data_IF_187834868719
#
_entry.id   IF_187834868719
#
_cell.length_a   1.000
_cell.length_b   1.000
_cell.length_c   1.000
_cell.angle_alpha   90.00
_cell.angle_beta   90.00
_cell.angle_gamma   90.00
#
_symmetry.space_group_name_H-M   'P 1'
#
loop_
_entity.id
_entity.type
_entity.pdbx_description
1 polymer ?
#
# COMPACT_ATOMS: atom_id res chain seq x y z
N UNK A 1 -21.00 8.67 1.07
CA UNK A 1 -20.74 8.39 0.39
C UNK A 1 -18.95 7.49 0.11
N UNK A 2 -18.96 6.32 -0.75
CA UNK A 2 -17.77 5.61 -0.73
C UNK A 2 -16.37 6.56 -1.36
N UNK A 3 -15.78 7.08 -1.14
CA UNK A 3 -14.42 7.25 -1.76
C UNK A 3 -13.35 6.32 -2.16
N UNK A 4 -13.27 5.61 -3.35
CA UNK A 4 -12.82 5.11 -4.06
C UNK A 4 -12.20 5.33 -5.40
N UNK A 5 -11.10 5.07 -5.46
CA UNK A 5 -10.34 5.04 -7.36
C UNK A 5 -10.77 3.54 -7.60
N UNK A 6 -11.81 3.45 -9.08
CA UNK A 6 -11.89 2.14 -9.39
C UNK A 6 -11.10 2.56 -10.93
N UNK A 7 -10.27 1.45 -11.20
CA UNK A 7 -9.66 1.22 -12.67
C UNK A 7 -10.29 0.25 -13.18
N UNK A 8 -9.89 -0.18 -14.49
CA UNK A 8 -9.92 -1.54 -15.23
C UNK A 8 -8.31 -2.50 -14.52
N UNK A 9 -8.67 -3.50 -14.91
CA UNK A 9 -7.52 -4.06 -14.53
C UNK A 9 -5.94 -3.87 -15.88
N UNK A 10 -6.96 -3.70 -16.56
CA UNK A 10 -5.90 -3.76 -18.23
C UNK A 10 -6.97 -2.79 -18.88
N UNK A 11 -5.80 -1.99 -19.27
CA UNK A 11 -5.67 -1.05 -20.40
C UNK A 11 -5.18 -1.20 -21.51
N UNK A 12 -5.27 -0.98 -22.79
CA UNK A 12 -5.01 -0.64 -23.97
C UNK A 12 -4.07 -2.29 -23.91
N UNK A 13 -4.26 -3.74 -23.78
CA UNK A 13 -4.29 -5.03 -23.69
C UNK A 13 -2.83 -5.10 -22.50
N UNK A 14 -2.63 -4.14 -21.68
CA UNK A 14 -1.49 -4.13 -20.65
C UNK A 14 -2.01 -3.90 -19.25
N UNK A 15 -1.23 -4.82 -18.45
CA UNK A 15 -1.51 -4.38 -16.91
C UNK A 15 -1.93 -2.26 -16.44
N UNK A 16 -3.15 -2.48 -15.98
CA UNK A 16 -3.35 -0.70 -15.51
C UNK A 16 -1.88 -0.46 -14.44
N UNK A 17 -1.39 -1.30 -13.72
CA UNK A 17 -0.11 -0.94 -13.16
C UNK A 17 1.15 -0.76 -13.86
N UNK A 18 1.41 -2.01 -14.93
CA UNK A 18 2.81 -2.06 -15.38
C UNK A 18 2.45 -0.83 -16.63
N UNK A 19 1.30 -0.56 -17.15
CA UNK A 19 1.36 0.87 -17.85
C UNK A 19 1.68 1.80 -17.24
N UNK A 20 0.89 1.88 -15.95
CA UNK A 20 1.23 3.58 -14.93
C UNK A 20 2.55 3.94 -14.33
N UNK A 21 3.44 2.66 -14.10
CA UNK A 21 4.46 2.57 -14.21
C UNK A 21 5.61 3.00 -15.39
N UNK A 22 4.89 2.28 -15.99
CA UNK A 22 5.82 2.57 -17.86
C UNK A 22 5.56 4.28 -17.94
N UNK A 23 4.79 5.02 -17.71
CA UNK A 23 4.24 6.41 -17.79
C UNK A 23 5.10 6.90 -16.96
N UNK A 24 5.23 6.55 -15.51
CA UNK A 24 5.84 7.43 -14.48
C UNK A 24 7.49 7.32 -15.38
N UNK A 25 7.95 6.62 -15.76
CA UNK A 25 9.66 6.63 -16.56
C UNK A 25 9.30 8.26 -17.08
N UNK A 26 8.62 8.54 -18.04
CA UNK A 26 8.64 9.60 -18.84
C UNK A 26 7.69 10.83 -18.25
N UNK A 27 6.38 10.76 -17.52
CA UNK A 27 5.84 11.79 -17.03
C UNK A 27 5.42 12.38 -15.64
N UNK A 28 5.31 13.30 -15.25
CA UNK A 28 4.99 13.53 -14.24
C UNK A 28 3.86 13.35 -13.29
N UNK A 29 3.56 12.28 -12.25
CA UNK A 29 2.65 11.88 -11.45
C UNK A 29 1.21 12.42 -11.62
N UNK A 30 1.04 13.87 -11.70
CA UNK A 30 -0.12 14.35 -11.69
C UNK A 30 -0.65 14.08 -13.48
N UNK A 31 0.51 13.74 -14.39
CA UNK A 31 -0.11 13.93 -15.94
C UNK A 31 -0.70 12.08 -15.83
N UNK A 32 0.10 11.72 -15.15
CA UNK A 32 -0.29 10.28 -15.57
C UNK A 32 -1.43 9.71 -14.70
N UNK A 33 -1.67 10.47 -13.49
CA UNK A 33 -2.97 10.35 -12.64
C UNK A 33 -4.26 10.97 -13.41
N UNK A 34 -3.92 12.08 -14.33
CA UNK A 34 -5.27 12.76 -15.22
C UNK A 34 -5.09 11.70 -16.11
N UNK A 35 -4.28 10.77 -17.05
CA UNK A 35 -4.34 10.23 -17.89
C UNK A 35 -5.21 8.87 -17.60
N UNK A 36 -4.92 8.34 -16.37
CA UNK A 36 -6.05 7.50 -15.71
C UNK A 36 -7.01 7.22 -15.55
N UNK A 37 -7.19 8.57 -15.29
CA UNK A 37 -8.92 9.20 -14.79
C UNK A 37 -9.62 9.08 -15.89
N UNK A 38 -9.29 10.27 -16.75
CA UNK A 38 -9.99 9.99 -18.14
C UNK A 38 -9.64 9.02 -19.12
N UNK A 39 -8.83 7.59 -19.03
CA UNK A 39 -9.20 6.23 -20.03
C UNK A 39 -10.27 5.08 -18.64
N UNK A 40 -9.79 5.33 -17.45
CA UNK A 40 -11.10 4.65 -16.51
C UNK A 40 -12.35 5.28 -16.61
N UNK A 41 -12.49 6.61 -16.85
CA UNK A 41 -13.69 7.29 -17.44
C UNK A 41 -14.82 6.74 -18.68
N UNK A 42 -13.36 6.39 -19.96
CA UNK A 42 -14.06 5.96 -20.97
C UNK A 42 -14.46 4.15 -20.90
N UNK A 43 -14.16 3.53 -20.16
CA UNK A 43 -13.83 2.25 -20.05
C UNK A 43 -14.69 2.10 -19.00
N UNK A 44 -15.18 2.68 -18.05
CA UNK A 44 -15.64 2.34 -16.95
C UNK A 44 -16.99 2.57 -16.49
N UNK A 45 -17.14 3.85 -17.09
CA UNK A 45 -17.93 5.19 -17.02
C UNK A 45 -17.99 5.82 -15.71
N UNK A 46 -18.83 6.71 -15.50
CA UNK A 46 -19.18 7.88 -14.61
C UNK A 46 -19.05 6.40 -12.99
N UNK A 47 -18.82 5.98 -12.04
CA UNK A 47 -18.55 5.40 -11.27
C UNK A 47 -19.54 6.28 -9.69
N UNK A 48 -19.64 7.69 -10.13
CA UNK A 48 -20.52 8.12 -8.75
C UNK A 48 -21.96 8.02 -9.13
N UNK A 49 -22.16 7.58 -10.07
CA UNK A 49 -23.74 7.07 -10.19
C UNK A 49 -23.90 5.78 -9.77
N UNK A 50 -23.01 4.62 -9.71
CA UNK A 50 -23.09 3.84 -8.97
C UNK A 50 -22.75 3.59 -7.42
N UNK A 51 -22.64 5.08 -6.70
CA UNK A 51 -22.33 5.10 -5.41
C UNK A 51 -20.74 5.32 -4.67
N UNK A 52 -20.27 4.90 -6.15
CA UNK A 52 -18.76 5.39 -6.06
C UNK A 52 -17.44 6.77 -6.53
N UNK A 53 -17.58 7.24 -5.51
CA UNK A 53 -17.35 8.53 -5.73
C UNK A 53 -15.78 8.54 -5.95
N UNK A 54 -15.39 9.74 -7.01
CA UNK A 54 -13.88 9.32 -6.58
C UNK A 54 -13.34 10.63 -5.88
N UNK A 55 -11.92 10.26 -5.23
CA UNK A 55 -11.32 10.79 -4.48
C UNK A 55 -10.32 12.45 -5.86
N UNK A 56 -10.10 13.31 -4.67
CA UNK A 56 -10.02 14.24 -5.26
C UNK A 56 -8.57 14.64 -5.71
N UNK A 57 -7.50 13.69 -5.08
CA UNK A 57 -6.11 13.47 -5.13
C UNK A 57 -6.17 12.21 -6.14
N UNK A 58 -5.15 12.33 -6.95
CA UNK A 58 -5.48 10.94 -7.81
C UNK A 58 -4.69 10.03 -7.90
N UNK A 59 -5.25 8.44 -8.63
CA UNK A 59 -4.97 7.67 -7.85
C UNK A 59 -3.62 6.85 -7.72
N UNK A 60 -2.24 7.47 -8.27
CA UNK A 60 -0.79 6.90 -8.32
C UNK A 60 -0.49 7.97 -6.89
N UNK A 61 -0.95 9.36 -6.69
CA UNK A 61 -0.85 10.57 -5.71
C UNK A 61 -1.36 9.54 -4.24
N UNK A 62 -2.73 9.26 -4.23
CA UNK A 62 -3.47 9.16 -3.17
C UNK A 62 -2.46 7.63 -2.90
N UNK A 63 -1.96 6.49 -3.52
CA UNK A 63 -1.54 5.51 -3.36
C UNK A 63 0.29 5.82 -2.32
N UNK A 64 0.73 7.01 -3.04
CA UNK A 64 1.76 7.51 -2.56
C UNK A 64 1.82 7.91 -0.93
N UNK A 65 0.68 8.98 -0.68
CA UNK A 65 0.59 9.74 0.33
C UNK A 65 -0.27 8.85 1.31
N UNK A 66 -0.85 7.73 0.94
CA UNK A 66 -1.99 7.00 2.08
C UNK A 66 -1.53 5.54 2.00
N UNK A 67 -0.85 4.88 1.00
CA UNK A 67 -1.02 3.67 0.78
C UNK A 67 -1.87 2.91 0.17
N UNK A 68 -3.12 3.88 0.02
CA UNK A 68 -4.33 3.67 -0.57
C UNK A 68 -4.28 2.90 -2.11
N UNK A 69 -4.10 1.75 -2.83
CA UNK A 69 -4.11 0.98 -3.89
C UNK A 69 -5.95 1.41 -4.55
N UNK A 70 -5.57 2.21 -5.74
CA UNK A 70 -7.14 1.97 -6.42
C UNK A 70 -7.37 0.88 -6.66
N UNK A 71 -8.63 0.39 -6.47
CA UNK A 71 -9.38 -1.12 -7.10
C UNK A 71 -9.33 -1.14 -8.33
N UNK A 72 -8.78 -2.32 -9.12
CA UNK A 72 -8.82 -2.59 -10.34
C UNK A 72 -10.28 -3.64 -10.22
N UNK A 73 -10.96 -2.91 -11.30
CA UNK A 73 -12.11 -3.78 -11.12
C UNK A 73 -12.17 -5.17 -12.60
N UNK A 74 -12.33 -6.29 -12.10
CA UNK A 74 -12.54 -7.27 -13.06
C UNK A 74 -13.71 -7.56 -13.38
N UNK A 75 -14.70 -6.93 -13.32
CA UNK A 75 -16.29 -7.51 -13.12
C UNK A 75 -17.33 -6.88 -12.25
N UNK A 76 -16.58 -6.37 -10.90
CA UNK A 76 -17.57 -6.06 -10.05
C UNK A 76 -18.57 -4.76 -10.38
N UNK A 77 -17.96 -3.45 -11.21
CA UNK A 77 -18.67 -2.64 -12.03
C UNK A 77 -20.03 -3.34 -12.53
N UNK A 78 -19.66 -4.50 -13.50
CA UNK A 78 -20.62 -5.02 -14.21
C UNK A 78 -21.72 -5.68 -13.05
N UNK A 79 -20.93 -6.45 -12.23
CA UNK A 79 -22.07 -6.39 -11.50
C UNK A 79 -22.90 -5.97 -10.58
N UNK A 80 -22.17 -4.81 -10.14
CA UNK A 80 -23.11 -3.63 -9.58
C UNK A 80 -24.15 -2.81 -10.66
N UNK A 81 -23.86 -2.49 -12.01
CA UNK A 81 -24.72 -2.29 -13.02
C UNK A 81 -25.64 -2.99 -13.43
N UNK A 82 -25.73 -4.64 -13.08
CA UNK A 82 -26.95 -5.09 -13.03
C UNK A 82 -27.70 -5.62 -12.40
N UNK A 83 -27.04 -5.03 -11.23
CA UNK A 83 -28.08 -5.50 -9.39
C UNK A 83 -27.60 -6.39 -8.98
N UNK A 84 -26.76 -7.27 -9.74
CA UNK A 84 -26.77 -8.28 -8.54
C UNK A 84 -25.62 -7.98 -7.39
N UNK A 85 -25.01 -6.80 -7.11
CA UNK A 85 -24.52 -6.45 -6.05
C UNK A 85 -24.76 -4.71 -5.84
N UNK A 86 -25.12 -5.10 -4.38
CA UNK A 86 -25.53 -3.32 -4.08
C UNK A 86 -24.87 -2.71 -3.39
N UNK A 87 -24.43 -1.47 -3.67
CA UNK A 87 -23.49 -0.38 -3.00
C UNK A 87 -24.23 -0.32 -2.00
N UNK A 88 -24.40 0.12 -0.74
CA UNK A 88 -24.91 0.21 0.51
C UNK A 88 -24.06 1.26 1.32
N UNK A 89 -24.95 2.32 2.35
CA UNK A 89 -24.12 3.04 3.26
C UNK A 89 -23.48 2.44 3.76
N UNK A 90 -22.48 3.31 5.15
CA UNK A 90 -21.83 2.45 6.11
C UNK A 90 -22.72 2.13 7.40
N UNK A 91 -22.13 0.67 7.85
CA UNK A 91 -23.25 0.59 8.85
C UNK A 91 -23.43 0.84 9.82
N UNK A 92 -24.49 1.62 10.29
CA UNK A 92 -24.64 2.31 11.93
C UNK A 92 -24.57 1.32 12.70
N UNK A 93 -25.54 -0.20 12.49
CA UNK A 93 -25.84 -1.01 13.93
C UNK A 93 -25.66 -2.36 13.02
N UNK A 94 -25.22 -3.35 14.10
CA UNK A 94 -25.89 -4.71 13.84
C UNK A 94 -26.60 -5.34 14.80
N UNK A 95 -27.97 -5.57 14.01
CA UNK A 95 -28.40 -6.20 15.30
C UNK A 95 -28.52 -7.59 15.07
N UNK A 96 -29.50 -8.78 15.64
CA UNK A 96 -29.34 -10.03 15.76
C UNK A 96 -29.62 -10.72 14.07
N UNK A 97 -30.79 -10.24 13.41
CA UNK A 97 -30.86 -10.79 11.86
C UNK A 97 -30.62 -9.53 10.65
N UNK A 98 -30.55 -8.10 11.04
CA UNK A 98 -31.03 -7.09 10.67
C UNK A 98 -29.78 -6.13 10.52
N UNK A 99 -28.53 -5.36 9.68
CA UNK A 99 -28.12 -4.67 9.37
C UNK A 99 -28.91 -3.16 9.33
N UNK A 100 -28.56 -1.90 10.28
CA UNK A 100 -29.33 -0.95 10.16
C UNK A 100 -28.23 0.42 9.43
N UNK A 101 -28.29 1.13 8.25
CA UNK A 101 -27.00 1.65 7.79
C UNK A 101 -27.53 3.27 8.32
N UNK A 102 -26.49 3.95 7.93
CA UNK A 102 -26.24 5.24 8.47
C UNK A 102 -27.63 6.33 7.77
N UNK A 103 -27.70 5.81 6.81
CA UNK A 103 -29.18 6.61 6.40
C UNK A 103 -30.60 6.26 6.70
N UNK A 104 -30.68 5.30 7.98
CA UNK A 104 -31.61 4.59 8.71
C UNK A 104 -32.59 3.59 8.29
N UNK A 105 -31.80 2.83 6.64
CA UNK A 105 -32.19 2.00 5.94
C UNK A 105 -31.95 0.91 6.47
N UNK A 106 -32.94 -0.25 6.77
CA UNK A 106 -32.63 -1.87 7.61
C UNK A 106 -32.76 -2.96 6.28
N UNK A 107 -31.92 -3.95 6.51
CA UNK A 107 -31.98 -5.59 5.40
C UNK A 107 -31.44 -6.23 6.10
N UNK A 108 -32.06 -7.14 6.02
CA UNK A 108 -31.96 -8.82 6.58
C UNK A 108 -30.68 -9.11 5.68
N UNK A 109 -29.59 -9.73 6.28
CA UNK A 109 -28.22 -10.66 5.73
C UNK A 109 -27.77 -12.11 6.20
N UNK A 110 -28.20 -13.07 5.49
CA UNK A 110 -27.67 -14.21 6.14
C UNK A 110 -26.46 -14.07 6.78
N UNK A 111 -25.18 -13.74 6.09
CA UNK A 111 -24.08 -13.94 6.05
C UNK A 111 -23.27 -12.38 6.22
N UNK A 112 -22.01 -12.08 7.19
CA UNK A 112 -21.47 -10.70 7.38
C UNK A 112 -20.06 -11.30 7.01
N UNK A 113 -19.50 -10.99 6.05
CA UNK A 113 -18.01 -10.60 5.60
C UNK A 113 -17.26 -9.36 5.79
N UNK A 114 -16.10 -9.60 7.25
CA UNK A 114 -15.67 -8.31 7.45
C UNK A 114 -14.27 -8.59 6.50
N UNK A 115 -14.14 -7.55 5.58
CA UNK A 115 -13.15 -7.73 4.51
C UNK A 115 -12.25 -6.15 4.99
N UNK A 116 -12.14 -5.99 6.01
CA UNK A 116 -12.00 -4.55 6.74
C UNK A 116 -10.39 -4.62 6.67
N UNK A 117 -9.40 -5.14 6.16
CA UNK A 117 -8.15 -5.19 6.19
C UNK A 117 -7.37 -6.15 7.23
N UNK A 118 -5.86 -5.63 7.15
CA UNK A 118 -5.32 -6.22 8.45
C UNK A 118 -4.50 -4.68 9.39
N UNK A 119 -3.81 -5.37 10.54
CA UNK A 119 -2.51 -4.42 11.32
C UNK A 119 -2.01 -5.23 11.20
N UNK A 120 -0.55 -4.40 11.51
CA UNK A 120 0.58 -5.05 11.51
C UNK A 120 0.40 -5.72 13.27
N UNK A 121 1.22 -6.62 13.60
CA UNK A 121 1.49 -7.21 14.55
C UNK A 121 3.04 -6.95 15.35
N UNK A 122 3.68 -6.02 14.26
CA UNK A 122 5.29 -5.73 14.92
C UNK A 122 5.42 -5.51 16.50
N UNK A 123 4.80 -4.66 16.80
CA UNK A 123 4.39 -4.49 18.27
C UNK A 123 4.37 -5.53 19.28
N UNK A 124 3.45 -6.83 18.44
CA UNK A 124 3.18 -7.59 19.75
C UNK A 124 4.52 -8.16 19.99
N UNK A 125 5.05 -8.58 19.27
CA UNK A 125 6.36 -9.49 19.53
C UNK A 125 7.87 -9.00 19.19
N UNK A 126 8.15 -8.18 18.88
CA UNK A 126 9.50 -6.93 18.28
C UNK A 126 9.76 -6.10 20.02
N UNK A 127 10.23 -6.65 21.08
CA UNK A 127 10.75 -5.74 21.73
C UNK A 127 11.17 -4.28 21.70
N UNK A 128 11.68 -4.09 20.72
CA UNK A 128 12.41 -2.79 20.70
C UNK A 128 11.20 -1.96 20.18
N UNK A 129 10.67 -0.68 20.67
CA UNK A 129 9.79 0.57 20.50
C UNK A 129 10.38 1.82 19.69
N UNK A 130 11.62 1.96 19.58
CA UNK A 130 12.00 3.10 18.68
C UNK A 130 12.10 3.13 16.94
N UNK A 131 12.59 2.10 16.31
CA UNK A 131 11.86 1.62 15.02
C UNK A 131 10.06 1.62 14.43
N UNK A 132 9.62 1.09 15.27
CA UNK A 132 8.13 0.88 14.81
C UNK A 132 6.88 1.61 15.73
N UNK A 133 5.92 2.39 15.29
CA UNK A 133 4.82 3.17 15.51
C UNK A 133 4.08 1.59 16.72
N UNK A 134 3.54 1.93 18.25
CA UNK A 134 2.77 1.10 18.93
C UNK A 134 1.51 1.09 18.40
N UNK A 135 0.73 2.31 17.45
CA UNK A 135 -0.29 2.62 16.81
C UNK A 135 -1.11 1.68 15.73
N UNK A 136 0.17 1.79 14.86
CA UNK A 136 0.18 0.97 13.20
C UNK A 136 1.21 0.07 13.23
N UNK A 137 2.31 -0.17 13.97
CA UNK A 137 2.75 -1.38 13.89
C UNK A 137 4.20 -1.18 12.42
N UNK A 138 4.16 0.34 12.22
CA UNK A 138 4.99 0.60 10.93
C UNK A 138 6.09 1.87 11.48
N UNK A 139 6.74 1.50 10.38
CA UNK A 139 8.46 2.38 10.80
C UNK A 139 7.91 3.70 11.19
N UNK A 140 8.41 4.07 12.29
CA UNK A 140 8.01 5.53 12.59
C UNK A 140 9.08 6.83 11.68
N UNK A 141 9.80 6.20 11.09
CA UNK A 141 10.21 7.15 9.91
C UNK A 141 9.73 7.03 8.45
N UNK A 142 9.03 7.92 8.26
CA UNK A 142 8.58 7.74 6.87
C UNK A 142 9.71 7.14 5.58
N UNK A 143 9.09 6.86 4.50
CA UNK A 143 9.89 6.47 3.25
C UNK A 143 10.44 8.00 2.86
N UNK A 144 11.74 7.45 2.68
CA UNK A 144 12.47 6.72 2.25
C UNK A 144 13.77 6.11 3.38
N UNK A 145 13.46 6.28 4.95
CA UNK A 145 14.56 6.70 5.63
C UNK A 145 14.24 5.80 6.73
N UNK A 146 12.24 4.82 6.52
CA UNK A 146 12.73 3.86 7.84
C UNK A 146 12.65 2.45 7.82
N UNK A 147 13.76 1.81 6.38
CA UNK A 147 14.14 0.81 6.66
C UNK A 147 14.98 0.25 7.64
N UNK A 148 15.84 1.46 8.12
CA UNK A 148 17.02 0.81 9.01
C UNK A 148 16.72 1.12 10.42
N UNK A 149 16.45 0.42 11.52
CA UNK A 149 16.70 0.56 12.46
C UNK A 149 18.29 0.42 13.77
N UNK A 150 18.04 0.50 14.56
CA UNK A 150 19.44 -0.13 15.59
C UNK A 150 19.84 -1.75 15.71
N UNK A 151 21.40 -1.89 16.31
CA UNK A 151 21.57 -2.83 16.55
C UNK A 151 21.33 -3.88 15.54
N UNK A 152 21.17 -3.67 14.03
CA UNK A 152 21.69 -4.40 12.92
C UNK A 152 19.98 -4.91 13.00
N UNK A 153 18.87 -3.97 12.86
CA UNK A 153 17.18 -4.14 12.59
C UNK A 153 16.93 -3.56 11.46
N UNK A 154 16.51 -4.20 10.53
CA UNK A 154 16.19 -3.88 8.83
C UNK A 154 14.03 -4.07 9.31
N UNK A 155 13.46 -2.89 8.21
CA UNK A 155 12.57 -3.32 7.87
C UNK A 155 12.05 -3.42 6.16
N UNK A 156 11.52 -4.45 6.01
CA UNK A 156 10.99 -4.19 4.34
C UNK A 156 9.95 -4.31 4.14
N UNK A 157 9.16 -3.70 2.99
CA UNK A 157 7.85 -3.98 2.67
C UNK A 157 6.72 -3.48 4.15
N UNK A 158 7.39 -2.38 4.53
CA UNK A 158 6.63 -1.53 5.56
C UNK A 158 6.09 -0.12 4.58
N UNK A 159 7.20 -0.05 3.53
CA UNK A 159 6.66 1.47 3.22
C UNK A 159 5.43 2.45 2.69
N UNK A 160 4.53 0.87 2.35
CA UNK A 160 3.16 1.60 2.13
C UNK A 160 3.11 1.61 0.16
N UNK A 161 3.90 1.63 -0.50
CA UNK A 161 4.44 1.40 -1.81
C UNK A 161 4.28 0.21 -2.49
N UNK A 162 3.51 -1.08 -2.04
CA UNK A 162 3.92 -2.37 -2.21
C UNK A 162 5.36 -3.06 -3.18
N UNK A 163 5.09 -3.93 -4.14
CA UNK A 163 6.58 -4.26 -3.96
C UNK A 163 7.41 -3.51 -4.87
N UNK A 164 7.07 -2.66 -5.43
CA UNK A 164 8.46 -1.46 -5.65
C UNK A 164 9.02 -1.06 -4.42
N UNK A 165 8.38 -0.72 -3.58
CA UNK A 165 8.67 -0.14 -2.33
C UNK A 165 9.73 -1.02 -1.31
N UNK A 166 8.95 -2.22 -1.28
CA UNK A 166 9.65 -3.57 -0.65
C UNK A 166 11.42 -3.78 -1.83
N UNK A 167 11.44 -3.79 -2.98
CA UNK A 167 12.55 -3.74 -3.73
C UNK A 167 13.62 -2.62 -3.21
N UNK A 168 12.87 -1.30 -3.00
CA UNK A 168 13.58 -0.29 -2.45
C UNK A 168 14.66 -0.54 -1.40
N UNK A 169 13.64 -1.39 -0.74
CA UNK A 169 13.94 -1.14 0.97
C UNK A 169 15.21 -2.31 0.47
N UNK A 170 14.65 -3.19 0.38
CA UNK A 170 16.06 -4.60 0.24
C UNK A 170 17.27 -4.22 -0.19
N UNK A 171 17.03 -3.55 -1.52
CA UNK A 171 18.32 -2.84 -1.94
C UNK A 171 19.56 -2.14 -1.01
N UNK A 172 18.46 -1.31 -1.01
CA UNK A 172 19.33 -0.41 0.73
C UNK A 172 19.95 -1.18 1.34
N UNK A 173 18.93 -2.01 3.01
CA UNK A 173 19.74 -2.94 3.47
C UNK A 173 21.31 -3.98 2.88
N UNK A 174 20.70 -4.60 1.67
CA UNK A 174 22.05 -4.90 1.13
C UNK A 174 22.92 -4.20 1.02
N UNK A 175 23.15 -3.26 0.37
CA UNK A 175 24.26 -2.30 0.35
C UNK A 175 24.81 -1.60 1.63
N UNK A 176 23.77 -2.00 2.71
CA UNK A 176 23.99 -1.44 4.39
C UNK A 176 25.08 -2.69 4.91
N UNK A 177 24.27 -3.80 4.50
CA UNK A 177 25.21 -5.09 5.41
C UNK A 177 26.82 -4.92 4.49
N UNK A 178 26.20 -5.17 3.51
CA UNK A 178 27.88 -5.42 2.41
C UNK A 178 28.46 -3.99 2.86
N UNK A 179 28.27 -2.93 3.57
CA UNK A 179 29.10 -1.38 4.00
C UNK A 179 29.63 -2.54 5.63
N UNK A 180 29.04 -2.63 6.60
CA UNK A 180 29.29 -3.16 7.63
C UNK A 180 30.27 -4.28 7.53
N UNK A 181 29.41 -5.56 6.52
CA UNK A 181 31.00 -6.09 6.41
C UNK A 181 32.42 -6.52 5.98
N UNK A 182 32.71 -5.23 5.20
CA UNK A 182 33.18 -4.70 4.70
C UNK A 182 34.36 -3.73 5.65
N UNK A 183 33.43 -3.13 6.64
CA UNK A 183 34.20 -2.69 7.89
C UNK A 183 34.43 -3.44 8.92
N UNK A 184 34.24 -4.37 9.22
CA UNK A 184 34.33 -5.28 9.87
C UNK A 184 35.21 -6.48 9.60
N UNK A 185 35.71 -6.40 8.48
CA UNK A 185 36.97 -7.15 7.47
C UNK A 185 38.06 -6.22 7.49
N UNK A 186 37.96 -5.05 7.59
CA UNK A 186 39.14 -4.22 7.53
C UNK A 186 39.74 -4.32 9.10
N UNK A 187 38.44 -3.96 9.80
CA UNK A 187 39.06 -4.23 11.22
C UNK A 187 39.86 -5.22 12.04
N UNK A 188 38.88 -6.56 11.60
CA UNK A 188 40.02 -7.51 11.52
C UNK A 188 41.22 -7.64 11.25
N UNK A 189 41.70 -7.35 9.82
CA UNK A 189 42.83 -6.81 9.42
C UNK A 189 43.80 -6.75 9.75
N UNK A 190 43.30 -5.12 10.36
CA UNK A 190 44.03 -4.14 11.06
C UNK A 190 44.35 -4.59 12.38
N UNK A 191 43.50 -5.16 13.56
CA UNK A 191 43.69 -6.35 13.95
C UNK A 191 44.98 -6.95 14.41
N UNK A 192 44.51 -7.96 13.59
CA UNK A 192 45.66 -9.19 13.09
C UNK A 192 47.28 -8.80 12.72
N UNK A 193 47.35 -7.67 11.83
CA UNK A 193 48.80 -7.00 11.49
C UNK A 193 49.07 -6.51 12.73
N UNK A 194 48.46 -5.50 14.06
CA UNK A 194 49.03 -5.30 14.95
C UNK A 194 49.54 -6.00 15.97
N UNK A 195 49.47 -7.60 16.11
CA UNK A 195 49.38 -8.31 16.95
C UNK A 195 50.77 -9.62 15.99
N UNK A 196 51.41 -8.78 15.06
CA UNK A 196 52.16 -9.52 14.08
C UNK A 196 53.60 -8.97 14.89
N UNK A 197 54.52 -9.45 15.21
CA UNK A 197 55.78 -9.20 15.89
C UNK A 197 56.28 -8.45 15.10
N UNK A 198 56.79 -7.54 15.26
CA UNK A 198 57.94 -6.43 14.13
C UNK A 198 59.28 -7.25 14.32
N UNK A 199 59.62 -8.19 13.75
CA UNK A 199 60.60 -8.63 13.13
C UNK A 199 61.99 -7.14 12.56
#
# INVERSE_FOLDING_TARGET
MIKVHVLPQEMLGKSTFGLSMWLLKWLPMNLVDRFLLVASRIFLGDTARLGLDRPCLGPLELKNLSGKTPVLDIGTLAKIKSGDIKVCPSIQRLTRYTVEFVNGSKENFDAIILATGYKSNVPSWLKESEMFSEKDGLPRRPFPNGWKGEYGLYAVGFTKRGLLGASIDAGRIAEDIERCWKADAKHLAAFTRSLSPQS
#
